data_IF_571915331187
#
_entry.id   IF_571915331187
#
_cell.length_a   1.000
_cell.length_b   1.000
_cell.length_c   1.000
_cell.angle_alpha   90.00
_cell.angle_beta   90.00
_cell.angle_gamma   90.00
#
_symmetry.space_group_name_H-M   'P 1'
#
loop_
_entity.id
_entity.type
_entity.pdbx_description
1 polymer ?
#
# COMPACT_ATOMS: atom_id res chain seq x y z
N UNK A 1 22.85 -6.71 -9.81
CA UNK A 1 21.36 -5.80 -9.69
C UNK A 1 21.21 -5.13 -8.46
N UNK A 2 20.50 -4.02 -8.71
CA UNK A 2 21.27 -2.84 -7.24
C UNK A 2 20.17 -3.53 -6.26
N UNK A 3 18.66 -4.45 -6.55
CA UNK A 3 18.41 -4.94 -4.80
C UNK A 3 19.23 -5.79 -4.22
N UNK A 4 20.26 -6.63 -5.25
CA UNK A 4 21.20 -7.37 -4.34
C UNK A 4 22.80 -6.60 -3.76
N UNK A 5 22.80 -5.50 -4.05
CA UNK A 5 23.97 -4.17 -3.40
C UNK A 5 22.92 -3.57 -2.56
N UNK A 6 22.04 -3.07 -2.62
CA UNK A 6 21.43 -3.02 -1.60
C UNK A 6 20.64 -3.91 -0.10
N UNK A 7 20.58 -5.11 -0.40
CA UNK A 7 20.31 -6.48 0.41
C UNK A 7 21.92 -6.88 0.99
N UNK A 8 23.05 -6.89 0.47
CA UNK A 8 24.29 -7.02 0.83
C UNK A 8 24.60 -5.80 1.82
N UNK A 9 24.87 -4.63 1.67
CA UNK A 9 24.84 -3.06 2.30
C UNK A 9 23.79 -3.42 3.08
N UNK A 10 22.60 -3.69 3.56
CA UNK A 10 21.86 -3.76 4.63
C UNK A 10 22.55 -4.95 5.46
N UNK A 11 22.63 -5.92 5.29
CA UNK A 11 22.94 -7.02 6.16
C UNK A 11 24.42 -6.96 7.03
N UNK A 12 25.26 -5.94 5.80
CA UNK A 12 26.15 -5.73 6.51
C UNK A 12 26.05 -5.10 7.63
N UNK A 13 25.71 -3.81 7.08
CA UNK A 13 25.19 -2.85 8.62
C UNK A 13 24.45 -3.21 9.73
N UNK A 14 23.30 -4.34 9.49
CA UNK A 14 22.70 -4.50 10.53
C UNK A 14 23.37 -5.62 11.32
N UNK A 15 24.80 -6.42 10.79
CA UNK A 15 25.69 -7.11 11.67
C UNK A 15 26.09 -5.98 12.11
N UNK A 16 26.60 -4.97 11.96
CA UNK A 16 27.24 -3.99 12.79
C UNK A 16 26.31 -3.55 14.22
N UNK A 17 24.97 -3.53 14.53
CA UNK A 17 23.82 -3.14 15.12
C UNK A 17 23.70 -1.37 14.43
N UNK A 18 24.11 -0.97 13.28
CA UNK A 18 23.89 -0.22 12.61
C UNK A 18 22.69 -0.11 11.79
N UNK A 19 21.54 1.24 11.54
CA UNK A 19 20.21 1.35 11.04
C UNK A 19 20.36 0.87 9.53
N UNK A 20 19.38 0.46 8.87
CA UNK A 20 19.85 0.37 7.50
C UNK A 20 20.08 0.95 6.81
N UNK A 21 20.19 2.37 6.71
CA UNK A 21 20.54 3.54 5.95
C UNK A 21 19.99 3.75 4.72
N UNK A 22 20.59 4.52 3.56
CA UNK A 22 19.91 4.86 2.21
C UNK A 22 19.97 3.76 1.15
N UNK A 23 19.38 3.65 0.16
CA UNK A 23 19.23 2.44 -0.52
C UNK A 23 18.93 3.04 -2.03
N UNK A 24 19.46 2.16 -3.26
CA UNK A 24 19.19 2.59 -4.40
C UNK A 24 17.45 2.07 -5.22
N UNK A 25 17.38 0.96 -4.70
CA UNK A 25 16.31 0.23 -5.19
C UNK A 25 14.85 -0.35 -4.14
N UNK A 26 15.95 -0.65 -2.98
CA UNK A 26 14.67 -0.67 -2.19
C UNK A 26 14.31 0.15 -0.71
N UNK A 27 13.02 -0.03 -0.93
CA UNK A 27 12.16 1.15 0.40
C UNK A 27 12.62 0.43 1.63
N UNK A 28 13.53 0.81 2.73
CA UNK A 28 13.65 -0.46 3.64
C UNK A 28 13.03 0.84 4.97
N UNK A 29 12.21 0.70 5.82
CA UNK A 29 11.87 1.21 7.12
C UNK A 29 13.24 0.25 8.23
N UNK A 30 13.52 1.97 9.12
CA UNK A 30 12.80 2.98 9.19
C UNK A 30 12.52 4.11 8.35
N UNK A 31 14.07 4.39 7.56
CA UNK A 31 14.41 5.40 6.96
C UNK A 31 14.00 5.76 5.64
N UNK A 32 13.60 4.68 4.78
CA UNK A 32 12.95 4.88 3.13
C UNK A 32 11.42 4.37 3.15
N UNK A 33 11.06 3.39 3.88
CA UNK A 33 9.72 3.23 3.51
C UNK A 33 8.95 3.92 3.14
N UNK A 34 8.63 4.70 4.59
CA UNK A 34 7.67 5.52 4.66
C UNK A 34 7.66 6.76 3.77
N UNK A 35 8.60 7.65 3.40
CA UNK A 35 9.03 8.65 3.20
C UNK A 35 8.71 8.39 1.39
N UNK A 36 9.09 7.38 0.89
CA UNK A 36 9.24 7.12 -0.43
C UNK A 36 7.81 6.43 -1.25
N UNK A 37 6.90 5.95 0.24
CA UNK A 37 5.39 5.81 -0.18
C UNK A 37 4.59 6.90 -0.15
N UNK A 38 4.96 7.57 0.76
CA UNK A 38 4.57 9.03 1.02
C UNK A 38 4.69 9.80 -0.74
N UNK A 39 6.05 10.08 -1.27
CA UNK A 39 6.31 10.65 -2.24
C UNK A 39 5.31 9.92 -3.76
N UNK A 40 5.03 9.00 -3.67
CA UNK A 40 4.18 8.11 -4.93
C UNK A 40 2.62 9.01 -4.67
N UNK A 41 2.25 8.44 -3.33
CA UNK A 41 0.84 9.21 -2.43
C UNK A 41 0.48 10.78 -3.66
N UNK A 42 1.76 11.62 -2.96
CA UNK A 42 1.87 12.94 -3.06
C UNK A 42 2.01 12.82 -4.84
N UNK A 43 2.41 11.84 -5.21
CA UNK A 43 2.59 12.45 -7.59
C UNK A 43 0.87 12.34 -8.01
N UNK A 44 0.52 11.11 -7.13
CA UNK A 44 -0.70 10.44 -7.42
C UNK A 44 -1.87 11.82 -7.64
N UNK A 45 -1.71 12.08 -6.34
CA UNK A 45 -2.63 13.35 -5.79
C UNK A 45 -2.38 14.38 -6.34
N UNK A 46 -1.36 14.66 -6.93
CA UNK A 46 -1.50 15.87 -8.09
C UNK A 46 -1.57 15.72 -9.35
N UNK A 47 -1.91 14.48 -9.59
CA UNK A 47 -2.52 14.23 -10.91
C UNK A 47 -4.47 14.29 -10.55
N UNK A 48 -4.47 14.31 -9.29
CA UNK A 48 -6.05 15.03 -9.22
C UNK A 48 -7.28 13.29 -9.59
N UNK A 49 -8.23 13.58 -10.75
CA UNK A 49 -8.99 12.40 -10.84
C UNK A 49 -8.29 11.91 -11.95
N UNK A 50 -6.98 11.62 -12.74
CA UNK A 50 -6.25 11.03 -13.26
C UNK A 50 -5.72 9.90 -12.50
N UNK A 51 -4.90 10.09 -11.23
CA UNK A 51 -4.27 9.49 -10.20
C UNK A 51 -5.31 8.77 -9.79
N UNK A 52 -4.18 7.40 -9.64
CA UNK A 52 -4.88 5.88 -8.75
C UNK A 52 -4.07 5.66 -7.67
N UNK A 53 -4.70 5.29 -6.81
CA UNK A 53 -3.32 4.51 -5.67
C UNK A 53 -4.01 3.30 -4.93
N UNK A 54 -3.67 1.95 -5.24
CA UNK A 54 -4.36 1.17 -4.86
C UNK A 54 -3.25 0.10 -3.56
N UNK A 55 -4.02 0.16 -2.67
CA UNK A 55 -2.90 -0.37 -1.10
C UNK A 55 -3.75 -1.94 -0.69
N UNK A 56 -2.58 -2.71 -1.34
CA UNK A 56 -3.17 -3.79 -0.24
C UNK A 56 -2.16 -4.42 1.37
N UNK A 57 -2.69 -4.31 2.28
CA UNK A 57 -2.41 -4.31 3.24
C UNK A 57 -2.84 -5.53 4.53
N UNK A 58 -2.05 -5.48 5.29
CA UNK A 58 -3.31 -6.21 6.19
C UNK A 58 -3.78 -5.53 7.49
N UNK A 59 -2.98 -4.74 7.63
CA UNK A 59 -3.74 -3.28 8.84
C UNK A 59 -3.11 -1.84 8.39
N UNK A 60 -4.04 -0.94 9.14
CA UNK A 60 -3.55 0.17 8.90
C UNK A 60 -3.92 1.03 9.99
N UNK A 61 -2.80 2.03 10.37
CA UNK A 61 -2.86 3.26 11.27
C UNK A 61 -2.53 4.49 11.47
N UNK A 62 -1.23 4.20 10.62
CA UNK A 62 -0.01 5.12 10.52
C UNK A 62 -1.04 6.56 10.12
N UNK A 63 -0.83 7.57 11.19
CA UNK A 63 -1.94 8.82 11.06
C UNK A 63 -1.20 9.56 9.84
N UNK A 64 0.00 9.79 9.37
CA UNK A 64 0.64 10.67 8.21
C UNK A 64 -0.04 10.01 7.02
N UNK A 65 0.15 8.66 6.99
CA UNK A 65 0.29 7.98 6.10
C UNK A 65 -1.93 8.07 5.53
N UNK A 66 -2.44 8.05 6.56
CA UNK A 66 -3.86 8.55 6.58
C UNK A 66 -4.50 9.70 5.72
N UNK A 67 -3.70 10.65 6.54
CA UNK A 67 -3.34 12.08 6.11
C UNK A 67 -3.46 12.31 4.82
N UNK A 68 -2.29 11.63 4.08
CA UNK A 68 -1.88 11.64 3.02
C UNK A 68 -3.30 11.55 1.93
N UNK A 69 -3.47 9.98 2.35
CA UNK A 69 -4.85 9.84 1.29
C UNK A 69 -5.76 9.62 1.21
N UNK A 70 -6.36 10.85 2.55
CA UNK A 70 -7.38 11.53 2.68
C UNK A 70 -7.52 12.97 1.77
N UNK A 71 -6.38 13.59 1.42
CA UNK A 71 -5.60 14.26 0.49
C UNK A 71 -5.85 14.13 -0.75
N UNK A 72 -5.22 13.14 -0.99
CA UNK A 72 -5.62 12.75 -2.63
C UNK A 72 -6.92 12.19 -2.77
N UNK A 73 -8.07 11.78 -1.93
CA UNK A 73 -9.40 11.66 -1.91
C UNK A 73 -10.17 13.24 -2.16
N UNK A 74 -9.64 14.09 -1.78
CA UNK A 74 -9.98 15.33 -1.69
C UNK A 74 -9.46 16.19 -2.66
N UNK A 75 -8.40 15.52 -3.25
CA UNK A 75 -8.14 16.13 -4.54
C UNK A 75 -8.39 15.38 -6.09
N UNK A 76 -9.56 14.43 -5.67
CA UNK A 76 -10.27 13.55 -6.54
C UNK A 76 -9.76 12.34 -7.11
N UNK A 77 -8.33 11.92 -6.26
CA UNK A 77 -7.88 10.52 -7.05
C UNK A 77 -8.17 9.66 -6.20
N UNK A 78 -8.55 8.58 -6.90
CA UNK A 78 -9.02 6.96 -6.65
C UNK A 78 -8.20 6.66 -5.53
N UNK A 79 -8.77 6.24 -4.79
CA UNK A 79 -7.96 5.24 -3.90
C UNK A 79 -8.72 3.90 -2.92
N UNK A 80 -8.06 2.69 -3.43
CA UNK A 80 -8.63 1.61 -3.19
C UNK A 80 -7.80 1.16 -2.07
N UNK A 81 -7.89 0.72 -1.34
CA UNK A 81 -7.75 -0.29 -0.25
C UNK A 81 -8.25 -1.47 -0.16
N UNK A 82 -7.34 -2.30 -0.33
CA UNK A 82 -7.69 -4.30 0.92
C UNK A 82 -7.14 -4.09 1.99
N UNK A 83 -7.76 -3.95 2.99
CA UNK A 83 -7.15 -4.06 4.40
C UNK A 83 -7.97 -4.88 5.19
N UNK A 84 -7.49 -6.52 5.80
CA UNK A 84 -8.20 -7.51 6.10
C UNK A 84 -8.01 -7.56 7.70
N UNK A 85 -7.65 -6.45 8.19
CA UNK A 85 -7.22 -6.16 10.20
C UNK A 85 -7.58 -4.93 10.30
N UNK A 86 -7.41 -4.10 11.09
CA UNK A 86 -7.33 -2.99 11.42
C UNK A 86 -7.36 -1.93 10.35
N UNK A 87 -8.10 -1.02 10.19
CA UNK A 87 -8.37 0.37 9.50
C UNK A 87 -8.72 1.10 9.98
N UNK A 88 -7.99 2.02 10.59
CA UNK A 88 -8.23 3.23 11.37
C UNK A 88 -8.72 4.62 10.22
N UNK A 89 -9.14 4.21 8.71
CA UNK A 89 -9.71 5.40 7.77
C UNK A 89 -10.96 4.99 7.70
N UNK A 90 -12.21 5.64 7.80
CA UNK A 90 -13.63 5.47 7.05
C UNK A 90 -12.98 5.96 5.45
N UNK A 91 -14.01 5.28 4.68
CA UNK A 91 -14.32 5.55 3.46
C UNK A 91 -15.62 5.96 3.32
N UNK A 92 -15.82 6.87 2.10
CA UNK A 92 -16.84 7.58 1.47
C UNK A 92 -17.94 8.21 1.99
N UNK A 93 -16.68 9.24 3.22
CA UNK A 93 -17.20 10.46 4.04
C UNK A 93 -17.31 11.83 2.88
N UNK A 94 -18.28 12.29 2.73
CA UNK A 94 -18.57 13.42 1.80
C UNK A 94 -17.28 14.60 1.65
N UNK A 95 -16.54 15.40 0.57
CA UNK A 95 -15.58 16.05 0.88
C UNK A 95 -14.36 15.38 1.43
N UNK A 96 -14.25 14.23 1.87
CA UNK A 96 -13.24 14.18 2.74
C UNK A 96 -12.28 12.53 1.79
N UNK A 97 -13.42 11.57 1.75
CA UNK A 97 -12.97 10.62 1.56
C UNK A 97 -13.80 9.53 0.47
N UNK A 98 -14.71 10.50 0.08
CA UNK A 98 -15.54 10.05 -1.19
C UNK A 98 -15.01 9.00 -1.98
N UNK A 99 -13.31 9.37 -2.75
CA UNK A 99 -12.97 8.58 -3.28
C UNK A 99 -12.11 7.66 -2.58
N UNK A 100 -12.39 6.98 -1.89
CA UNK A 100 -11.68 5.79 -1.04
C UNK A 100 -12.94 5.10 -1.09
N UNK A 101 -12.01 3.77 -1.27
CA UNK A 101 -13.29 2.69 -0.76
C UNK A 101 -11.92 1.42 -0.45
N UNK A 102 -12.63 0.88 1.07
CA UNK A 102 -12.09 -0.08 1.33
C UNK A 102 -12.53 -1.24 1.44
N UNK A 103 -12.07 -2.67 1.39
CA UNK A 103 -12.67 -3.97 1.17
C UNK A 103 -11.43 -4.56 2.05
N UNK A 104 -12.63 -5.74 2.80
CA UNK A 104 -11.41 -6.66 3.40
C UNK A 104 -11.96 -8.14 2.90
N UNK A 105 -11.00 -8.88 2.76
CA UNK A 105 -11.16 -10.38 2.44
C UNK A 105 -10.45 -11.03 3.62
N UNK A 106 -11.90 -11.91 3.81
CA UNK A 106 -11.19 -12.91 5.32
C UNK A 106 -11.92 -14.30 4.99
N UNK A 107 -10.68 -14.86 4.43
CA UNK A 107 -11.49 -16.47 3.77
C UNK A 107 -10.72 -17.86 4.70
N UNK A 108 -10.93 -18.65 4.09
CA UNK A 108 -10.36 -19.94 4.59
C UNK A 108 -8.65 -19.67 4.60
N UNK A 109 -7.70 -18.90 3.43
CA UNK A 109 -6.53 -18.95 3.63
C UNK A 109 -6.42 -17.22 3.91
N UNK A 110 -4.88 -17.19 4.13
CA UNK A 110 -4.47 -15.91 4.95
C UNK A 110 -3.87 -14.67 4.08
N UNK A 111 -4.57 -14.12 3.43
CA UNK A 111 -4.48 -12.54 2.62
C UNK A 111 -3.00 -12.02 3.20
N UNK A 112 -2.30 -12.58 3.01
CA UNK A 112 -0.97 -12.09 3.70
C UNK A 112 0.12 -11.06 2.94
N UNK A 113 -0.04 -10.82 1.90
CA UNK A 113 0.97 -10.07 0.90
C UNK A 113 0.48 -8.39 0.83
N UNK A 114 1.25 -7.66 0.76
CA UNK A 114 1.55 -6.24 0.85
C UNK A 114 1.35 -5.66 -1.12
N UNK A 115 0.92 -5.06 -1.13
CA UNK A 115 1.12 -4.60 -2.83
C UNK A 115 0.85 -2.98 -2.89
N UNK A 116 1.45 -2.24 -3.33
CA UNK A 116 1.21 -1.21 -3.79
C UNK A 116 0.86 -0.59 -5.20
N UNK A 117 0.18 0.35 -5.33
CA UNK A 117 -0.01 0.64 -6.94
C UNK A 117 0.16 2.08 -7.16
N UNK A 118 0.61 2.59 -7.67
CA UNK A 118 0.44 3.94 -8.61
C UNK A 118 0.34 4.01 -9.80
N UNK A 119 -0.97 5.22 -10.21
CA UNK A 119 -0.82 5.44 -11.55
C UNK A 119 -1.55 3.90 -12.43
N UNK A 120 -2.00 4.30 -13.75
CA UNK A 120 -2.98 3.54 -14.43
C UNK A 120 -2.04 3.60 -16.00
N UNK A 121 -2.26 1.97 -16.84
CA UNK A 121 -1.89 1.75 -17.91
C UNK A 121 -0.27 2.00 -17.86
N UNK A 122 0.68 2.30 -18.79
CA UNK A 122 1.74 2.10 -19.15
C UNK A 122 2.58 2.89 -17.84
N UNK A 123 2.40 3.93 -17.31
CA UNK A 123 2.72 4.78 -15.86
C UNK A 123 2.70 3.92 -14.66
N UNK A 124 2.23 2.94 -15.18
CA UNK A 124 1.95 2.37 -13.56
C UNK A 124 2.72 1.51 -12.83
N UNK A 125 3.02 1.90 -11.74
CA UNK A 125 4.40 1.38 -10.62
C UNK A 125 3.34 0.31 -9.93
N UNK A 126 3.99 -0.61 -9.62
CA UNK A 126 3.75 -1.96 -8.35
C UNK A 126 5.24 -2.25 -7.71
N UNK A 127 4.44 -1.82 -6.57
CA UNK A 127 6.06 -2.40 -5.26
C UNK A 127 5.00 -3.84 -4.57
N UNK A 128 6.36 -4.55 -3.82
CA UNK A 128 5.78 -5.55 -3.30
C UNK A 128 6.60 -5.41 -1.88
N UNK A 129 6.15 -6.01 -0.58
CA UNK A 129 6.64 -6.02 0.43
C UNK A 129 6.36 -6.44 1.67
N UNK A 130 6.86 -6.30 2.46
CA UNK A 130 6.54 -6.78 3.84
C UNK A 130 5.91 -6.45 4.90
N UNK A 131 6.06 -4.98 4.98
CA UNK A 131 5.47 -3.77 5.78
C UNK A 131 3.78 -3.58 5.65
N UNK A 132 3.22 -3.55 6.65
CA UNK A 132 1.72 -3.30 6.69
C UNK A 132 2.06 -1.67 6.98
N UNK A 133 1.06 -0.87 7.03
CA UNK A 133 0.91 0.88 7.42
C UNK A 133 0.56 1.03 8.85
N UNK A 134 1.18 0.18 9.70
CA UNK A 134 1.57 0.55 11.38
C UNK A 134 2.27 1.16 11.47
N UNK A 135 1.87 2.40 12.61
CA UNK A 135 3.67 3.12 12.82
C UNK A 135 4.59 2.65 13.17
N UNK A 136 4.16 1.23 14.27
CA UNK A 136 5.99 0.25 13.89
C UNK A 136 6.26 -0.43 12.38
N UNK A 137 5.49 -0.27 11.92
CA UNK A 137 6.43 -1.35 10.53
C UNK A 137 6.90 0.03 9.68
N UNK A 138 6.29 1.04 10.11
CA UNK A 138 6.86 2.53 8.95
C UNK A 138 8.01 2.74 9.80
N UNK A 139 7.84 2.92 11.27
CA UNK A 139 9.34 3.41 11.90
C UNK A 139 9.89 2.61 12.64
N UNK A 140 9.68 1.51 13.02
CA UNK A 140 10.43 0.87 14.52
C UNK A 140 11.00 -0.79 13.61
N UNK A 141 9.95 -1.74 12.87
CA UNK A 141 10.86 -2.53 12.38
C UNK A 141 11.64 -2.42 10.67
N UNK A 142 12.49 -2.99 10.81
CA UNK A 142 12.62 -3.50 9.50
C UNK A 142 11.97 -4.61 8.22
N UNK A 143 11.02 -3.70 7.32
CA UNK A 143 10.61 -3.64 6.44
C UNK A 143 10.79 -3.34 4.95
N UNK A 144 10.83 -4.28 4.16
CA UNK A 144 11.33 -3.91 2.74
C UNK A 144 9.95 -3.68 1.67
N UNK A 145 10.50 -3.42 0.66
CA UNK A 145 9.70 -3.15 -0.44
C UNK A 145 10.63 -2.79 -1.59
N UNK A 146 10.16 -3.65 -3.24
CA UNK A 146 10.82 -3.76 -3.96
C UNK A 146 9.72 -3.35 -4.78
N UNK A 147 10.19 -2.43 -6.23
CA UNK A 147 9.76 -2.34 -7.47
C UNK A 147 9.24 -3.64 -8.28
N UNK A 148 8.48 -4.06 -8.95
CA UNK A 148 7.87 -5.18 -9.95
C UNK A 148 7.87 -4.65 -11.17
N UNK A 149 9.44 -4.63 -11.73
CA UNK A 149 9.87 -4.28 -12.80
C UNK A 149 9.27 -4.88 -14.33
N UNK A 150 9.38 -6.55 -13.65
CA UNK A 150 9.54 -7.09 -15.13
C UNK A 150 7.73 -7.14 -15.28
N UNK A 151 7.50 -7.00 -16.37
CA UNK A 151 6.06 -7.15 -17.05
C UNK A 151 5.49 -8.41 -17.03
N UNK A 152 5.97 -9.94 -16.59
CA UNK A 152 4.96 -10.89 -16.81
C UNK A 152 4.63 -10.99 -15.05
N UNK A 153 5.68 -10.88 -14.01
CA UNK A 153 5.64 -10.68 -12.72
C UNK A 153 4.83 -9.90 -12.32
N UNK A 154 4.65 -8.11 -12.89
CA UNK A 154 3.86 -7.06 -12.59
C UNK A 154 2.27 -7.62 -12.90
N UNK A 155 1.96 -8.13 -14.03
CA UNK A 155 0.77 -9.01 -14.58
C UNK A 155 0.35 -9.75 -13.60
N UNK A 156 1.23 -10.46 -13.04
CA UNK A 156 0.50 -11.62 -12.09
C UNK A 156 0.03 -10.93 -10.64
N UNK A 157 0.67 -9.85 -10.20
CA UNK A 157 0.74 -9.01 -9.00
C UNK A 157 -0.51 -8.26 -9.39
N UNK A 158 -1.17 -7.64 -10.38
CA UNK A 158 -1.80 -7.19 -10.52
C UNK A 158 -3.36 -7.93 -10.75
N UNK A 159 -3.19 -9.77 -11.29
CA UNK A 159 -3.97 -10.32 -11.37
C UNK A 159 -4.82 -10.68 -9.84
N UNK A 160 -3.76 -11.00 -8.58
CA UNK A 160 -4.00 -10.77 -7.20
C UNK A 160 -5.31 -10.03 -7.10
N UNK A 161 -5.06 -8.26 -7.43
CA UNK A 161 -5.53 -7.38 -7.10
C UNK A 161 -6.74 -7.53 -7.51
N UNK A 162 -6.49 -7.71 -9.07
CA UNK A 162 -8.11 -7.93 -9.92
C UNK A 162 -9.17 -9.08 -9.23
N UNK A 163 -8.68 -10.40 -8.60
CA UNK A 163 -9.15 -11.13 -7.89
C UNK A 163 -10.07 -10.81 -7.39
N UNK A 164 -9.16 -9.94 -5.77
CA UNK A 164 -9.85 -9.44 -4.80
C UNK A 164 -11.32 -8.20 -4.90
N UNK A 165 -10.87 -8.01 -6.40
CA UNK A 165 -12.03 -6.90 -6.56
C UNK A 165 -13.26 -7.82 -7.21
N UNK A 166 -12.75 -8.38 -7.71
CA UNK A 166 -13.79 -9.21 -8.11
C UNK A 166 -14.57 -10.60 -7.20
N UNK A 167 -14.04 -10.90 -6.04
CA UNK A 167 -14.63 -11.00 -4.68
C UNK A 167 -16.14 -10.76 -4.33
N UNK A 168 -17.04 -11.74 -4.52
CA UNK A 168 -18.11 -11.46 -3.88
C UNK A 168 -18.80 -12.45 -3.17
N UNK A 169 -17.97 -12.90 -2.31
CA UNK A 169 -17.97 -14.39 -1.64
C UNK A 169 -17.27 -14.18 -0.05
N UNK A 170 -16.48 -13.61 -0.05
CA UNK A 170 -15.23 -13.25 1.29
C UNK A 170 -15.29 -12.15 1.44
N UNK A 171 -15.85 -11.18 0.46
CA UNK A 171 -15.24 -9.78 0.55
C UNK A 171 -16.22 -8.86 1.27
N UNK A 172 -15.77 -8.09 2.37
CA UNK A 172 -16.41 -6.96 3.05
C UNK A 172 -16.39 -5.56 2.59
N UNK A 173 -17.30 -4.90 2.16
CA UNK A 173 -16.97 -3.53 1.91
C UNK A 173 -17.40 -2.34 2.69
N UNK A 174 -16.33 -1.54 3.63
CA UNK A 174 -16.60 -0.32 4.72
C UNK A 174 -17.63 0.13 4.28
N UNK A 175 -18.40 0.81 5.19
CA UNK A 175 -18.96 1.66 4.90
C UNK A 175 -18.92 3.02 5.55
N UNK A 176 -19.29 4.49 4.63
CA UNK A 176 -18.88 5.60 5.35
C UNK A 176 -18.91 5.89 7.24
N UNK A 177 -19.96 4.72 7.75
CA UNK A 177 -20.62 4.55 9.48
C UNK A 177 -19.49 3.61 9.71
N UNK A 178 -18.41 3.07 8.73
CA UNK A 178 -17.66 2.15 9.74
C UNK A 178 -17.91 0.78 10.10
N UNK A 179 -19.55 0.71 9.24
CA UNK A 179 -19.79 -0.82 9.49
C UNK A 179 -19.55 -1.60 7.86
N UNK A 180 -19.72 -2.91 7.55
CA UNK A 180 -19.22 -3.57 7.32
C UNK A 180 -19.91 -4.34 6.25
N UNK A 181 -20.65 -4.41 4.87
CA UNK A 181 -21.46 -5.15 4.17
C UNK A 181 -21.02 -6.12 3.39
N UNK A 182 -21.18 -7.48 3.06
CA UNK A 182 -20.77 -8.65 2.24
C UNK A 182 -21.00 -7.77 0.83
N UNK A 183 -19.63 -7.93 0.08
CA UNK A 183 -20.17 -7.89 -1.25
C UNK A 183 -20.81 -8.78 -2.45
N UNK A 184 -21.44 -8.22 -2.87
CA UNK A 184 -22.77 -8.91 -3.82
C UNK A 184 -22.40 -8.80 -4.87
#
# INVERSE_FOLDING_TARGET
PAIGRDAAKTFDRLARGETVGETEALWLAPEGYKPQLMAHIDAQTRLGPEGYIGIKVNSMNDADVMARLVRASEAGTEVELFVRGICCLRPGVPGRTEHISVRSIIGRYLEHERIFVFGRGEAQEVFIGSGDLLERNTMRRIEAFTAVTDPNARAEVLEVLSAMRRDNRQAWIMQPDGSYLIAC
#
